data_IF_468763021970
#
_entry.id   IF_468763021970
#
_cell.length_a   1.000
_cell.length_b   1.000
_cell.length_c   1.000
_cell.angle_alpha   90.00
_cell.angle_beta   90.00
_cell.angle_gamma   90.00
#
_symmetry.space_group_name_H-M   'P 1'
#
loop_
_entity.id
_entity.type
_entity.pdbx_description
1 polymer ?
#
# COMPACT_ATOMS: atom_id res chain seq x y z
N UNK A 1 -9.60 5.38 -15.18
CA UNK A 1 -10.63 6.10 -14.72
C UNK A 1 -10.47 6.67 -13.47
N UNK A 2 -10.07 5.87 -12.29
CA UNK A 2 -9.46 6.57 -11.41
C UNK A 2 -8.52 6.99 -10.70
N UNK A 3 -7.22 6.72 -11.55
CA UNK A 3 -5.96 7.03 -12.01
C UNK A 3 -5.76 8.54 -12.27
N UNK A 4 -6.73 8.39 -13.55
CA UNK A 4 -6.78 9.85 -14.08
C UNK A 4 -7.36 10.89 -13.87
N UNK A 5 -8.28 10.43 -13.00
CA UNK A 5 -8.68 12.35 -12.30
C UNK A 5 -7.75 12.44 -11.23
N UNK A 6 -6.75 11.61 -10.13
CA UNK A 6 -5.96 11.92 -9.44
C UNK A 6 -4.87 12.59 -10.04
N UNK A 7 -4.51 11.64 -10.89
CA UNK A 7 -3.57 12.65 -12.11
C UNK A 7 -3.78 14.09 -12.67
N UNK A 8 -5.21 14.04 -13.09
CA UNK A 8 -5.58 15.56 -13.52
C UNK A 8 -5.88 16.40 -12.11
N UNK A 9 -6.05 16.08 -11.25
CA UNK A 9 -6.51 17.19 -9.87
C UNK A 9 -4.65 17.43 -9.50
N UNK A 10 -3.81 16.42 -9.84
CA UNK A 10 -2.70 16.65 -9.40
C UNK A 10 -1.57 17.82 -10.23
N UNK A 11 -2.03 17.61 -11.69
CA UNK A 11 -1.82 18.45 -12.37
C UNK A 11 -1.98 20.03 -11.95
N UNK A 12 -2.93 20.42 -11.56
CA UNK A 12 -3.71 21.40 -11.26
C UNK A 12 -2.69 21.94 -10.06
N UNK A 13 -2.12 21.01 -9.51
CA UNK A 13 -1.07 21.82 -7.99
C UNK A 13 0.10 22.08 -8.14
N UNK A 14 0.61 20.57 -8.44
CA UNK A 14 1.95 20.49 -8.51
C UNK A 14 2.96 19.95 -10.23
N UNK A 15 1.76 20.17 -11.10
CA UNK A 15 2.38 19.94 -12.11
C UNK A 15 2.59 19.44 -12.62
N UNK A 16 3.19 17.67 -12.18
CA UNK A 16 3.59 16.16 -12.28
C UNK A 16 2.77 15.23 -12.26
N UNK A 17 2.42 15.33 -13.35
CA UNK A 17 1.36 13.85 -13.86
C UNK A 17 1.92 12.61 -12.86
N UNK A 18 3.38 12.38 -13.10
CA UNK A 18 4.16 11.32 -12.75
C UNK A 18 4.02 10.99 -11.41
N UNK A 19 3.90 11.10 -10.70
CA UNK A 19 3.71 11.31 -9.46
C UNK A 19 2.62 9.95 -8.80
N UNK A 20 1.77 9.93 -9.59
CA UNK A 20 1.20 8.51 -9.12
C UNK A 20 0.97 7.71 -10.39
N UNK A 21 0.68 6.72 -10.13
CA UNK A 21 1.29 5.83 -11.49
C UNK A 21 0.48 4.12 -11.00
N UNK A 22 -0.47 3.77 -12.14
CA UNK A 22 -1.15 2.63 -11.98
C UNK A 22 -0.35 1.34 -12.59
N UNK A 23 0.04 0.70 -11.69
CA UNK A 23 0.91 -0.41 -12.61
C UNK A 23 -0.29 -1.49 -13.28
N UNK A 24 0.14 -1.95 -14.53
CA UNK A 24 -0.94 -2.47 -15.59
C UNK A 24 -1.36 -3.87 -14.39
N UNK A 25 -2.35 -4.41 -14.54
CA UNK A 25 -3.34 -5.43 -13.43
C UNK A 25 -2.63 -6.77 -14.07
N UNK A 26 -1.90 -7.28 -15.19
CA UNK A 26 -2.40 -8.29 -15.84
C UNK A 26 -0.84 -9.08 -15.79
N UNK A 27 0.05 -9.13 -15.33
CA UNK A 27 1.41 -9.29 -15.43
C UNK A 27 1.85 -9.59 -13.50
N UNK A 28 1.53 -10.82 -13.24
CA UNK A 28 1.80 -11.09 -11.89
C UNK A 28 3.63 -10.92 -11.57
N UNK A 29 4.20 -10.97 -12.96
CA UNK A 29 5.19 -11.03 -12.99
C UNK A 29 6.24 -9.68 -12.82
N UNK A 30 5.31 -8.56 -13.93
CA UNK A 30 5.61 -7.27 -13.36
C UNK A 30 5.58 -7.12 -11.75
N UNK A 31 4.99 -7.46 -11.28
CA UNK A 31 4.99 -7.02 -9.76
C UNK A 31 5.97 -7.74 -8.68
N UNK A 32 6.39 -8.94 -9.52
CA UNK A 32 7.88 -9.47 -8.81
C UNK A 32 8.97 -9.09 -8.81
N UNK A 33 9.52 -8.55 -10.23
CA UNK A 33 10.63 -7.36 -10.35
C UNK A 33 10.41 -6.35 -9.83
N UNK A 34 9.22 -5.64 -9.47
CA UNK A 34 8.77 -4.48 -8.60
C UNK A 34 9.22 -4.50 -7.69
N UNK A 35 9.14 -5.84 -6.50
CA UNK A 35 9.32 -5.91 -5.51
C UNK A 35 11.19 -6.10 -5.49
N UNK A 36 12.05 -5.58 -6.71
CA UNK A 36 13.40 -6.22 -6.64
C UNK A 36 14.15 -5.10 -7.28
N UNK A 37 13.25 -3.99 -7.48
CA UNK A 37 13.54 -2.71 -7.96
C UNK A 37 13.89 -1.51 -7.11
N UNK A 38 15.46 -1.89 -6.35
CA UNK A 38 15.51 -0.74 -5.31
C UNK A 38 16.05 0.71 -5.94
N UNK A 39 16.44 0.75 -7.74
CA UNK A 39 16.97 1.86 -7.42
C UNK A 39 15.72 2.91 -7.91
N UNK A 40 14.12 2.49 -8.02
CA UNK A 40 13.17 3.39 -8.17
C UNK A 40 12.17 3.43 -6.89
N UNK A 41 12.14 2.19 -6.22
CA UNK A 41 11.63 1.94 -5.16
C UNK A 41 12.01 1.91 -3.46
N UNK A 42 12.12 3.17 -2.84
CA UNK A 42 12.62 2.98 -1.31
C UNK A 42 11.64 2.32 -0.50
N UNK A 43 10.14 2.14 -0.80
CA UNK A 43 9.32 1.79 0.22
C UNK A 43 8.48 1.24 -0.57
N UNK A 44 7.95 -0.03 -0.14
CA UNK A 44 6.45 -1.39 -0.41
C UNK A 44 5.08 -1.30 0.86
N UNK A 45 4.78 -0.83 0.42
CA UNK A 45 3.12 -0.58 1.45
C UNK A 45 2.25 -1.85 1.01
N UNK A 46 2.49 -3.08 1.71
CA UNK A 46 1.42 -4.28 1.07
C UNK A 46 -0.42 -3.80 1.92
N UNK A 47 -1.59 -4.04 0.81
CA UNK A 47 -2.21 -4.30 1.31
C UNK A 47 -3.11 -5.32 0.84
N UNK A 48 -3.88 -5.83 1.72
CA UNK A 48 -4.33 -7.08 1.38
C UNK A 48 -4.99 -8.24 2.48
N UNK A 49 -4.77 -9.69 1.68
CA UNK A 49 -4.82 -11.15 2.52
C UNK A 49 -3.35 -11.01 3.13
N UNK A 50 -3.60 -11.95 4.00
CA UNK A 50 -2.44 -12.44 4.91
C UNK A 50 -0.91 -12.78 3.80
N UNK A 51 -1.86 -13.92 2.92
CA UNK A 51 -0.81 -14.63 2.35
C UNK A 51 0.04 -13.68 1.57
N UNK A 52 -0.72 -12.52 0.72
CA UNK A 52 -0.17 -11.64 -0.36
C UNK A 52 1.03 -10.37 0.57
N UNK A 53 0.71 -10.29 1.85
CA UNK A 53 1.62 -9.71 2.58
C UNK A 53 2.92 -10.58 2.87
N UNK A 54 2.83 -11.75 3.28
CA UNK A 54 3.87 -12.91 3.90
C UNK A 54 4.90 -12.81 2.27
N UNK A 55 3.81 -13.12 0.88
CA UNK A 55 4.58 -13.09 -0.24
C UNK A 55 5.95 -12.15 -0.46
N UNK A 56 4.68 -10.55 -0.71
CA UNK A 56 5.79 -9.44 -0.37
C UNK A 56 6.79 -9.51 0.61
N UNK A 57 6.95 -9.42 1.89
CA UNK A 57 7.22 -9.95 2.44
C UNK A 57 8.61 -10.61 2.45
N UNK A 58 8.48 -11.77 1.87
CA UNK A 58 9.72 -13.21 1.64
C UNK A 58 10.37 -12.45 0.10
N UNK A 59 9.75 -11.39 -0.60
CA UNK A 59 10.41 -11.62 -1.81
C UNK A 59 10.92 -10.23 -2.23
N UNK A 60 10.82 -9.42 -1.16
CA UNK A 60 11.00 -7.68 -0.98
C UNK A 60 12.59 -7.38 -1.24
N UNK A 61 13.42 -7.10 -2.14
CA UNK A 61 14.64 -6.34 -1.35
C UNK A 61 14.72 -4.87 -1.13
N UNK A 62 13.36 -4.13 -0.64
CA UNK A 62 13.11 -2.98 -0.62
C UNK A 62 12.39 -2.86 1.00
N UNK A 63 12.18 -1.93 2.23
CA UNK A 63 12.02 -2.07 2.77
C UNK A 63 10.72 -2.19 3.09
N UNK A 64 9.76 -2.72 3.64
CA UNK A 64 8.42 -3.35 3.60
C UNK A 64 7.68 -2.82 5.01
N UNK A 65 6.97 -1.79 4.63
CA UNK A 65 5.77 -1.74 5.90
C UNK A 65 4.18 -2.45 5.62
N UNK A 66 4.47 -3.29 6.45
CA UNK A 66 3.28 -4.51 6.69
C UNK A 66 1.78 -3.49 7.70
N UNK A 67 0.80 -4.05 6.78
CA UNK A 67 -0.34 -3.87 7.60
C UNK A 67 -0.13 -5.03 8.81
N UNK A 68 -0.20 -3.87 10.47
CA UNK A 68 -0.44 -5.04 11.58
C UNK A 68 -1.93 -5.74 11.17
N UNK A 69 -1.70 -6.82 11.70
CA UNK A 69 -3.36 -7.63 11.79
C UNK A 69 -3.29 -7.89 13.38
N UNK A 70 -3.91 -7.44 14.25
CA UNK A 70 -4.30 -7.62 15.63
C UNK A 70 -5.71 -7.54 15.75
N UNK A 71 -5.84 -8.62 17.05
CA UNK A 71 -7.27 -8.77 17.97
C UNK A 71 -7.52 -6.68 18.58
N UNK A 72 -8.36 -6.43 18.30
CA UNK A 72 -8.66 -5.18 19.15
C UNK A 72 -9.70 -5.22 20.30
N UNK A 73 -9.15 -4.62 20.89
CA UNK A 73 -9.60 -6.03 22.69
C UNK A 73 -10.65 -4.06 22.88
N UNK A 74 -11.82 -3.97 23.36
CA UNK A 74 -12.43 -3.04 24.11
C UNK A 74 -12.45 -3.70 25.49
N UNK A 75 -12.15 -2.63 26.15
CA UNK A 75 -12.55 -2.98 28.20
C UNK A 75 -13.11 -1.49 28.56
N UNK A 76 -14.72 -1.79 28.88
CA UNK A 76 -15.50 -0.83 29.05
C UNK A 76 -15.24 -0.88 30.93
N UNK A 77 -15.00 0.43 31.38
CA UNK A 77 -14.16 0.63 32.84
C UNK A 77 -15.21 0.18 33.25
N UNK A 78 -15.66 0.10 34.94
CA UNK A 78 -16.96 -0.06 35.53
C UNK A 78 -17.75 1.44 36.09
N UNK A 79 -16.76 2.20 35.83
CA UNK A 79 -17.56 3.99 35.56
C UNK A 79 -18.02 4.17 34.76
N UNK A 80 -17.69 3.56 33.10
CA UNK A 80 -18.15 4.02 31.78
C UNK A 80 -19.70 3.95 31.52
N UNK A 81 -19.98 5.58 31.18
CA UNK A 81 -21.16 6.13 30.36
C UNK A 81 -21.14 5.12 29.35
N UNK A 82 -22.39 4.67 29.33
CA UNK A 82 -23.12 4.24 27.93
C UNK A 82 -23.65 4.87 26.97
N UNK A 83 -23.40 6.06 26.86
CA UNK A 83 -24.53 7.17 26.25
C UNK A 83 -23.61 7.10 24.46
#
# INVERSE_FOLDING_TARGET
MITEIVQDALNSVTKNLQAVQLLPTDQSEITRELLTLKSHIQLLIPYGRPSLIQQVIKQANVPVLKTGIGNNYLYCSPNASID
#
